data_IF_146976241178
#
_entry.id   IF_146976241178
#
_cell.length_a   1.000
_cell.length_b   1.000
_cell.length_c   1.000
_cell.angle_alpha   90.00
_cell.angle_beta   90.00
_cell.angle_gamma   90.00
#
_symmetry.space_group_name_H-M   'P 1'
#
loop_
_entity.id
_entity.type
_entity.pdbx_description
1 polymer ?
#
# COMPACT_ATOMS: atom_id res chain seq x y z
N UNK A 1 0.15 23.31 -34.56
CA UNK A 1 0.58 24.08 -33.40
C UNK A 1 -0.36 23.60 -32.14
N UNK A 2 0.83 22.55 -31.76
CA UNK A 2 0.32 21.83 -30.01
C UNK A 2 0.63 22.33 -29.55
N UNK A 3 -0.64 22.89 -28.61
CA UNK A 3 -0.49 23.54 -27.29
C UNK A 3 0.06 22.72 -25.95
N UNK A 4 1.45 22.49 -25.72
CA UNK A 4 2.15 22.52 -24.45
C UNK A 4 1.09 23.28 -23.25
N UNK A 5 0.07 21.84 -22.60
CA UNK A 5 -0.51 22.48 -21.38
C UNK A 5 0.64 22.09 -20.10
N UNK A 6 1.45 22.83 -19.55
CA UNK A 6 2.09 22.75 -18.66
C UNK A 6 1.14 22.07 -17.60
N UNK A 7 1.99 20.98 -16.60
CA UNK A 7 1.04 20.06 -15.67
C UNK A 7 1.75 21.03 -14.75
N UNK A 8 0.85 21.95 -14.26
CA UNK A 8 1.26 22.67 -12.94
C UNK A 8 0.27 21.70 -11.48
N UNK A 9 0.82 21.37 -10.89
CA UNK A 9 0.45 20.62 -9.91
C UNK A 9 0.45 21.69 -8.80
N UNK A 10 -0.84 22.17 -8.45
CA UNK A 10 -1.46 22.85 -7.07
C UNK A 10 -0.81 22.07 -6.13
N UNK A 11 0.27 22.17 -5.42
CA UNK A 11 0.40 22.11 -3.87
C UNK A 11 -0.56 22.94 -3.11
N UNK A 12 -1.64 22.62 -2.83
CA UNK A 12 -2.12 23.55 -1.85
C UNK A 12 -2.06 22.91 -0.33
N UNK A 13 -0.61 23.25 0.47
CA UNK A 13 -0.20 23.12 1.36
C UNK A 13 -1.06 24.33 2.55
N UNK A 14 -1.75 24.32 3.45
CA UNK A 14 -2.41 25.12 4.47
C UNK A 14 -1.56 24.79 5.53
N UNK A 15 -0.47 24.87 5.65
CA UNK A 15 0.20 24.99 7.06
C UNK A 15 -0.28 26.46 7.89
N UNK A 16 -1.68 26.31 8.37
CA UNK A 16 -1.93 27.86 9.68
C UNK A 16 -0.70 27.32 10.47
N UNK A 17 0.28 27.79 10.78
CA UNK A 17 1.28 27.82 11.81
C UNK A 17 1.03 29.30 12.56
N UNK A 18 0.04 29.09 13.81
CA UNK A 18 -0.07 30.36 14.13
C UNK A 18 0.36 30.48 15.52
N UNK A 19 1.58 30.27 15.96
CA UNK A 19 2.38 30.36 17.31
C UNK A 19 2.00 31.86 17.70
N UNK A 20 1.21 32.26 18.48
CA UNK A 20 1.08 33.50 19.40
C UNK A 20 2.08 33.01 20.58
N UNK A 21 2.71 33.91 21.05
CA UNK A 21 3.49 33.77 22.27
C UNK A 21 2.99 35.06 23.21
N UNK A 22 2.30 34.10 24.38
CA UNK A 22 2.10 35.07 25.86
C UNK A 22 2.42 34.77 26.49
N UNK A 23 4.16 35.18 26.98
CA UNK A 23 4.44 35.24 28.05
C UNK A 23 3.67 35.56 29.46
N UNK A 24 3.91 35.08 30.55
CA UNK A 24 3.88 35.62 31.99
C UNK A 24 2.88 35.40 32.78
N UNK A 25 3.11 34.38 34.04
CA UNK A 25 2.24 34.12 34.83
C UNK A 25 2.63 33.28 35.70
N UNK A 26 3.18 33.69 37.21
CA UNK A 26 3.99 31.84 37.92
C UNK A 26 2.64 32.09 39.01
N UNK A 27 3.04 30.84 39.04
CA UNK A 27 2.09 30.69 40.36
C UNK A 27 2.82 29.39 41.31
N UNK A 28 3.80 29.24 42.35
CA UNK A 28 4.23 28.20 43.36
C UNK A 28 3.23 27.77 43.81
N UNK A 29 3.23 26.09 43.76
CA UNK A 29 2.69 25.37 44.85
C UNK A 29 3.84 24.11 44.80
N UNK A 30 4.48 24.18 46.20
CA UNK A 30 5.32 23.53 46.97
C UNK A 30 4.88 22.36 47.97
N UNK A 31 4.36 21.16 47.50
CA UNK A 31 4.69 20.05 48.41
C UNK A 31 5.21 18.40 47.55
N UNK A 32 5.62 17.64 48.18
CA UNK A 32 6.20 17.17 49.27
C UNK A 32 7.07 15.82 48.60
N UNK A 33 8.01 15.85 49.27
CA UNK A 33 8.91 14.58 49.65
C UNK A 33 8.26 13.71 50.33
N UNK A 34 8.48 12.00 49.77
CA UNK A 34 8.39 11.47 50.94
C UNK A 34 9.07 10.03 50.17
N UNK A 35 10.32 9.93 50.97
CA UNK A 35 11.41 8.52 50.06
C UNK A 35 11.08 7.15 51.10
N UNK A 36 10.88 6.28 50.89
CA UNK A 36 10.62 5.34 51.49
C UNK A 36 11.45 3.92 50.97
N UNK A 37 12.74 3.92 51.10
CA UNK A 37 13.75 3.10 51.17
C UNK A 37 13.68 1.30 52.28
N UNK A 38 13.33 0.42 51.92
CA UNK A 38 13.49 -0.84 52.46
C UNK A 38 13.93 -1.91 51.68
N UNK A 39 15.13 -2.35 52.07
CA UNK A 39 16.10 -3.14 51.18
C UNK A 39 15.67 -4.71 52.98
N UNK A 40 15.80 -5.58 51.51
CA UNK A 40 16.29 -6.87 51.73
C UNK A 40 17.04 -8.26 51.38
N UNK A 41 18.32 -8.17 51.50
CA UNK A 41 19.59 -9.16 50.57
C UNK A 41 19.53 -10.60 50.91
N UNK A 42 19.70 -11.39 49.98
CA UNK A 42 20.47 -12.68 50.65
C UNK A 42 19.25 -13.59 50.25
N UNK A 43 19.90 -14.64 49.76
CA UNK A 43 21.20 -15.65 48.96
C UNK A 43 20.95 -16.51 48.16
N UNK A 44 22.35 -16.46 47.75
CA UNK A 44 23.01 -17.32 46.76
C UNK A 44 23.20 -18.65 47.19
N UNK A 45 23.05 -19.43 45.83
CA UNK A 45 23.47 -21.31 45.82
C UNK A 45 23.02 -21.80 45.75
N UNK A 46 22.77 -23.28 45.51
CA UNK A 46 23.68 -23.94 45.11
C UNK A 46 23.19 -25.29 43.64
N UNK A 47 24.31 -25.11 42.69
CA UNK A 47 23.74 -25.74 41.19
C UNK A 47 23.07 -27.39 41.13
N UNK A 48 24.15 -27.71 39.62
CA UNK A 48 24.25 -29.06 39.21
C UNK A 48 22.70 -29.55 38.36
N UNK A 49 23.23 -29.73 37.12
CA UNK A 49 23.88 -30.78 36.75
C UNK A 49 23.35 -31.16 35.09
N UNK A 50 24.33 -30.53 33.86
CA UNK A 50 24.51 -31.45 33.11
C UNK A 50 23.44 -31.83 31.70
N UNK A 51 22.81 -31.68 30.78
CA UNK A 51 24.09 -32.78 29.63
C UNK A 51 24.02 -31.69 28.19
N UNK A 52 25.42 -32.43 27.76
CA UNK A 52 25.98 -31.98 26.48
C UNK A 52 26.01 -33.31 26.09
N UNK A 53 26.08 -33.01 24.63
CA UNK A 53 26.44 -34.04 24.11
C UNK A 53 26.43 -33.57 22.48
N UNK A 54 27.47 -32.64 21.55
CA UNK A 54 27.46 -33.22 20.19
C UNK A 54 28.23 -33.83 19.78
N UNK A 55 27.78 -34.44 18.55
CA UNK A 55 28.47 -35.08 17.80
C UNK A 55 27.64 -35.91 16.67
N UNK A 56 27.56 -35.12 15.23
CA UNK A 56 28.32 -34.89 14.34
C UNK A 56 28.32 -36.72 13.48
N UNK A 57 27.81 -36.93 12.64
CA UNK A 57 28.76 -37.65 11.18
C UNK A 57 28.28 -37.22 9.87
N UNK A 58 29.39 -36.39 9.19
CA UNK A 58 29.30 -36.04 8.07
C UNK A 58 29.33 -37.35 7.28
N UNK A 59 29.30 -37.62 5.74
CA UNK A 59 29.58 -38.53 5.28
C UNK A 59 29.71 -38.02 3.24
N UNK A 60 30.25 -36.87 2.67
CA UNK A 60 30.75 -37.29 1.48
C UNK A 60 30.68 -37.73 0.69
N UNK A 61 30.23 -37.66 -0.68
CA UNK A 61 31.11 -37.50 -1.72
C UNK A 61 30.08 -36.98 -2.93
N UNK A 62 31.17 -36.45 -3.81
CA UNK A 62 30.83 -35.99 -5.14
C UNK A 62 31.97 -36.29 -6.11
N UNK A 63 31.58 -36.32 -7.75
CA UNK A 63 32.31 -36.72 -9.08
C UNK A 63 32.58 -38.34 -8.98
N UNK A 64 31.68 -38.43 -10.64
CA UNK A 64 32.03 -37.90 -11.75
C UNK A 64 31.35 -38.98 -12.96
N UNK A 65 30.85 -37.87 -14.00
CA UNK A 65 30.70 -37.87 -15.27
C UNK A 65 31.09 -38.48 -16.16
N UNK A 66 30.14 -37.85 -17.73
CA UNK A 66 30.48 -37.99 -18.96
C UNK A 66 29.72 -39.36 -19.64
N UNK A 67 28.31 -39.17 -20.33
CA UNK A 67 29.32 -38.81 -22.13
C UNK A 67 28.10 -38.60 -22.97
N UNK A 68 28.48 -37.65 -23.99
CA UNK A 68 27.76 -36.93 -25.14
C UNK A 68 27.06 -38.21 -26.22
N UNK A 69 26.22 -37.48 -27.45
CA UNK A 69 26.54 -38.67 -28.50
C UNK A 69 25.06 -38.27 -28.90
N UNK A 70 25.11 -37.33 -29.61
CA UNK A 70 23.86 -36.92 -31.37
C UNK A 70 23.38 -38.23 -32.24
N UNK A 71 22.24 -38.13 -32.53
CA UNK A 71 21.78 -37.76 -33.85
C UNK A 71 20.76 -37.50 -34.18
N UNK A 72 19.95 -36.51 -34.79
CA UNK A 72 19.19 -36.07 -35.64
C UNK A 72 18.35 -37.30 -36.56
N UNK A 73 16.92 -37.29 -36.33
CA UNK A 73 16.02 -37.26 -37.93
C UNK A 73 14.79 -36.24 -37.60
N UNK A 74 14.56 -35.86 -39.00
CA UNK A 74 13.96 -34.94 -39.03
C UNK A 74 12.17 -36.15 -39.66
N UNK A 75 10.92 -35.73 -39.35
CA UNK A 75 10.25 -36.09 -40.15
C UNK A 75 8.62 -35.02 -39.87
N UNK A 76 8.32 -34.45 -40.98
CA UNK A 76 7.00 -33.38 -41.26
C UNK A 76 5.61 -33.90 -40.69
N UNK A 77 4.90 -33.39 -40.12
CA UNK A 77 3.61 -32.93 -40.20
C UNK A 77 3.42 -31.92 -39.53
N UNK A 78 2.81 -30.95 -40.57
CA UNK A 78 1.44 -29.43 -40.37
C UNK A 78 0.37 -30.22 -39.36
N UNK A 79 0.02 -29.53 -38.46
CA UNK A 79 -1.50 -29.67 -37.76
C UNK A 79 -1.36 -28.38 -37.54
N UNK A 80 -2.17 -27.18 -37.95
CA UNK A 80 -3.34 -26.07 -38.07
C UNK A 80 -4.10 -26.45 -36.75
N UNK A 81 -4.17 -25.62 -35.81
CA UNK A 81 -5.44 -24.89 -35.07
C UNK A 81 -4.52 -24.69 -33.29
N UNK A 82 -4.76 -23.64 -33.06
CA UNK A 82 -5.13 -23.10 -32.05
C UNK A 82 -6.00 -21.67 -31.69
N UNK A 83 -7.36 -21.52 -32.11
CA UNK A 83 -7.42 -19.96 -31.46
C UNK A 83 -7.00 -18.83 -31.63
N UNK A 84 -8.23 -18.52 -33.15
CA UNK A 84 -8.60 -17.34 -33.28
C UNK A 84 -8.77 -16.53 -32.00
N UNK A 85 -7.90 -15.02 -31.13
CA UNK A 85 -8.35 -14.40 -30.63
C UNK A 85 -9.70 -13.27 -30.92
N UNK A 86 -10.84 -13.96 -30.33
CA UNK A 86 -12.04 -13.56 -30.49
C UNK A 86 -11.94 -11.87 -30.16
N UNK A 87 -11.04 -10.97 -30.82
CA UNK A 87 -11.01 -9.38 -31.24
C UNK A 87 -12.77 -9.33 -31.65
N UNK A 88 -13.09 -9.22 -29.88
CA UNK A 88 -14.43 -8.64 -29.49
C UNK A 88 -14.08 -7.05 -29.08
N UNK A 89 -13.16 -6.41 -29.93
CA UNK A 89 -13.07 -5.02 -30.25
C UNK A 89 -14.39 -4.23 -30.69
N UNK A 90 -15.32 -3.98 -29.69
CA UNK A 90 -16.33 -3.16 -29.44
C UNK A 90 -15.23 -1.84 -29.28
N UNK A 91 -15.14 -1.17 -30.64
CA UNK A 91 -14.89 0.05 -30.46
C UNK A 91 -15.32 1.17 -29.65
N UNK A 92 -15.07 0.97 -28.10
CA UNK A 92 -15.97 1.91 -27.14
C UNK A 92 -15.27 3.13 -27.25
N UNK A 93 -16.14 4.35 -27.96
CA UNK A 93 -15.53 5.23 -27.64
C UNK A 93 -14.91 5.38 -26.32
N UNK A 94 -13.68 7.26 -26.56
CA UNK A 94 -13.27 7.14 -25.44
C UNK A 94 -14.42 7.77 -23.74
N UNK A 95 -15.16 8.67 -24.72
CA UNK A 95 -16.42 9.05 -23.57
C UNK A 95 -17.20 7.78 -22.99
N UNK A 96 -17.39 6.34 -23.77
CA UNK A 96 -17.58 5.42 -23.22
C UNK A 96 -17.37 4.93 -22.17
N UNK A 97 -15.71 4.52 -22.44
CA UNK A 97 -15.07 4.14 -21.46
C UNK A 97 -14.78 4.80 -20.18
N UNK A 98 -14.69 6.58 -20.33
CA UNK A 98 -14.74 7.15 -19.38
C UNK A 98 -15.88 7.12 -18.36
N UNK A 99 -17.36 7.20 -18.48
CA UNK A 99 -18.28 7.18 -18.37
C UNK A 99 -18.53 5.40 -17.40
N UNK A 100 -18.27 4.71 -18.16
CA UNK A 100 -17.64 2.68 -17.54
C UNK A 100 -17.26 2.70 -16.25
N UNK A 101 -15.73 3.56 -16.64
CA UNK A 101 -15.37 3.97 -14.78
C UNK A 101 -15.74 5.09 -13.81
N UNK A 102 -16.23 5.95 -14.21
CA UNK A 102 -17.29 7.00 -13.34
C UNK A 102 -17.96 5.60 -12.38
N UNK A 103 -18.83 4.98 -13.28
CA UNK A 103 -19.76 4.10 -12.61
C UNK A 103 -19.34 3.43 -11.62
N UNK A 104 -18.25 2.40 -12.24
CA UNK A 104 -17.19 1.74 -11.58
C UNK A 104 -16.84 2.55 -10.21
N UNK A 105 -16.49 3.73 -9.83
CA UNK A 105 -16.16 3.98 -8.79
C UNK A 105 -17.72 4.76 -8.29
N UNK A 106 -18.49 4.89 -8.70
CA UNK A 106 -20.05 5.46 -7.61
C UNK A 106 -20.25 3.77 -7.43
N UNK A 107 -19.84 2.82 -7.99
CA UNK A 107 -20.41 1.29 -7.41
C UNK A 107 -19.55 0.89 -6.18
N UNK A 108 -17.95 1.42 -6.09
CA UNK A 108 -17.22 1.02 -4.98
C UNK A 108 -17.62 1.96 -3.75
N UNK A 109 -18.02 2.91 -4.18
CA UNK A 109 -18.82 4.05 -3.12
C UNK A 109 -20.22 3.49 -2.28
N UNK A 110 -20.77 2.75 -3.07
CA UNK A 110 -21.71 2.09 -2.85
C UNK A 110 -21.40 0.55 -2.00
N UNK A 111 -20.51 -0.12 -2.48
CA UNK A 111 -19.90 -0.98 -1.74
C UNK A 111 -19.37 -0.94 -0.44
N UNK A 112 -18.61 -0.17 -0.39
CA UNK A 112 -17.95 -0.01 0.52
C UNK A 112 -18.52 1.15 2.25
N UNK A 113 -19.87 1.61 1.68
CA UNK A 113 -20.87 1.93 2.27
C UNK A 113 -21.58 1.85 3.66
N UNK A 114 -21.67 0.76 3.90
CA UNK A 114 -21.91 -0.23 4.79
C UNK A 114 -20.68 -0.31 5.77
N UNK A 115 -19.83 -0.38 5.31
CA UNK A 115 -18.33 -0.17 6.03
C UNK A 115 -18.10 0.95 6.24
N UNK A 116 -18.03 2.00 5.64
CA UNK A 116 -18.35 3.45 6.16
C UNK A 116 -18.85 3.55 7.29
N UNK A 117 -20.01 2.77 7.63
CA UNK A 117 -20.96 3.14 9.13
C UNK A 117 -20.26 2.46 9.97
N UNK A 118 -19.53 1.13 9.83
CA UNK A 118 -18.47 0.45 10.74
C UNK A 118 -17.29 1.26 11.18
N UNK A 119 -16.84 2.03 10.52
CA UNK A 119 -15.77 2.75 11.14
C UNK A 119 -16.30 4.16 11.66
N UNK A 120 -17.63 4.28 11.45
CA UNK A 120 -18.01 5.51 12.22
C UNK A 120 -18.86 4.91 14.08
N UNK A 121 -18.98 3.50 14.06
CA UNK A 121 -20.18 2.91 15.19
C UNK A 121 -19.43 1.74 15.53
N UNK A 122 -18.86 1.52 15.22
CA UNK A 122 -17.91 -0.28 15.38
C UNK A 122 -17.10 -0.05 16.57
N UNK A 123 -16.49 -1.14 17.32
CA UNK A 123 -15.33 -0.51 17.81
C UNK A 123 -13.91 -0.81 17.41
N UNK A 124 -13.08 -0.49 18.08
CA UNK A 124 -11.67 -0.19 17.32
C UNK A 124 -11.14 -1.40 15.99
N UNK A 125 -11.63 -3.06 16.88
CA UNK A 125 -11.08 -3.89 15.97
C UNK A 125 -11.65 -3.93 14.46
N UNK A 126 -13.38 -3.48 14.92
CA UNK A 126 -14.62 -2.97 13.46
C UNK A 126 -13.86 -2.28 13.14
N UNK A 127 -13.84 -1.10 13.22
CA UNK A 127 -13.35 -0.01 12.44
C UNK A 127 -11.71 -0.47 11.64
N UNK A 128 -10.60 -1.03 12.49
CA UNK A 128 -9.44 -1.13 11.42
C UNK A 128 -9.98 -2.09 10.70
N UNK A 129 -10.64 -3.68 10.99
CA UNK A 129 -11.34 -4.16 9.91
C UNK A 129 -12.05 -3.60 8.63
N UNK A 130 -12.79 -2.96 8.97
CA UNK A 130 -13.92 -1.98 8.09
C UNK A 130 -12.80 -1.11 7.23
N UNK A 131 -11.96 -0.58 8.02
CA UNK A 131 -11.33 0.87 6.61
C UNK A 131 -9.91 -0.42 6.01
N UNK A 132 -9.25 -1.09 6.53
CA UNK A 132 -8.49 -2.41 5.71
C UNK A 132 -9.31 -2.89 4.62
N UNK A 133 -10.89 -3.09 4.52
CA UNK A 133 -11.53 -3.09 3.05
C UNK A 133 -11.86 -2.00 2.34
N UNK A 134 -11.92 -1.42 3.21
CA UNK A 134 -12.18 -0.08 1.96
C UNK A 134 -11.42 0.22 1.11
N UNK A 135 -10.15 0.29 1.87
CA UNK A 135 -8.82 1.10 1.59
C UNK A 135 -8.27 -0.36 0.30
N UNK A 136 -8.73 -1.57 0.04
CA UNK A 136 -8.72 -2.56 -0.53
C UNK A 136 -9.42 -2.22 -2.03
N UNK A 137 -10.62 -1.76 -1.76
CA UNK A 137 -11.75 -1.81 -2.40
C UNK A 137 -11.07 -0.82 -3.37
N UNK A 138 -10.98 0.48 -3.30
CA UNK A 138 -10.31 1.21 -3.61
C UNK A 138 -8.68 1.12 -4.23
N UNK A 139 -8.32 0.56 -4.12
CA UNK A 139 -6.49 -0.13 -4.36
C UNK A 139 -7.11 -0.77 -5.46
N UNK A 140 -8.05 -1.54 -5.55
CA UNK A 140 -8.78 -2.64 -6.64
C UNK A 140 -9.11 -1.55 -7.91
N UNK A 141 -10.03 -0.81 -7.46
CA UNK A 141 -10.96 0.11 -8.63
C UNK A 141 -9.55 0.96 -9.31
N UNK A 142 -8.31 1.29 -8.69
CA UNK A 142 -7.49 2.23 -8.97
C UNK A 142 -6.48 1.18 -10.15
N UNK A 143 -6.48 -0.35 -9.56
CA UNK A 143 -6.02 -0.88 -10.18
C UNK A 143 -6.60 -1.32 -11.80
N UNK A 144 -7.73 -1.77 -11.51
CA UNK A 144 -9.00 -1.84 -13.06
C UNK A 144 -8.53 -0.72 -13.94
N UNK A 145 -8.71 0.58 -13.12
CA UNK A 145 -8.55 2.02 -14.41
C UNK A 145 -7.07 2.22 -15.05
N UNK A 146 -6.23 1.67 -13.85
CA UNK A 146 -4.72 1.76 -14.48
C UNK A 146 -4.42 0.65 -15.65
N UNK A 147 -5.32 -0.64 -15.33
CA UNK A 147 -5.32 -1.69 -16.48
C UNK A 147 -5.65 -1.24 -17.65
N UNK A 148 -7.06 -0.46 -17.51
CA UNK A 148 -7.43 -0.19 -18.83
C UNK A 148 -6.48 1.22 -19.36
N UNK A 149 -5.94 1.86 -18.86
CA UNK A 149 -5.10 2.72 -19.47
C UNK A 149 -3.71 2.31 -20.03
N UNK A 150 -3.59 1.13 -19.55
CA UNK A 150 -2.33 0.32 -20.13
C UNK A 150 -2.71 -0.08 -21.92
N UNK A 151 -4.23 -0.23 -21.91
CA UNK A 151 -4.35 -0.57 -23.19
C UNK A 151 -4.69 0.46 -24.08
N UNK A 152 -5.09 1.75 -23.61
CA UNK A 152 -5.29 2.97 -24.43
C UNK A 152 -4.51 3.61 -24.74
N UNK A 153 -2.78 3.98 -23.90
CA UNK A 153 -1.76 5.04 -23.39
C UNK A 153 -1.17 4.25 -24.75
N UNK A 154 -0.17 5.46 -25.50
CA UNK A 154 0.62 5.11 -26.04
C UNK A 154 2.14 4.61 -25.38
N UNK A 155 2.48 3.81 -25.83
CA UNK A 155 3.79 3.34 -24.97
C UNK A 155 4.65 4.04 -24.07
N UNK A 156 5.07 5.83 -24.92
CA UNK A 156 5.59 7.12 -24.30
C UNK A 156 4.85 7.42 -22.89
N UNK A 157 3.60 7.79 -23.41
CA UNK A 157 2.76 8.33 -22.14
C UNK A 157 2.01 7.20 -21.06
N UNK A 158 1.72 5.73 -21.14
CA UNK A 158 2.15 4.81 -20.29
C UNK A 158 3.50 4.76 -19.44
N UNK A 159 4.89 5.13 -20.27
CA UNK A 159 5.94 5.31 -19.54
C UNK A 159 6.11 6.23 -18.39
N UNK A 160 5.76 7.62 -19.03
CA UNK A 160 5.55 8.39 -18.03
C UNK A 160 4.37 8.25 -17.24
N UNK A 161 3.23 7.98 -17.32
CA UNK A 161 2.32 7.08 -15.80
C UNK A 161 2.83 6.33 -15.14
N UNK A 162 3.56 5.13 -15.61
CA UNK A 162 3.98 4.00 -15.11
C UNK A 162 5.36 4.92 -13.72
N UNK A 163 5.85 6.12 -14.62
CA UNK A 163 6.93 6.54 -13.45
C UNK A 163 6.26 7.62 -12.15
N UNK A 164 5.15 8.54 -12.77
CA UNK A 164 4.56 8.89 -11.98
C UNK A 164 3.40 8.02 -11.06
N UNK A 165 3.19 7.20 -11.06
CA UNK A 165 2.88 6.23 -10.27
C UNK A 165 3.34 5.29 -9.21
N UNK A 166 4.61 5.36 -9.23
CA UNK A 166 5.36 4.84 -8.56
C UNK A 166 5.86 6.09 -7.31
N UNK A 167 5.92 7.22 -8.15
CA UNK A 167 6.08 8.17 -7.27
C UNK A 167 5.10 8.82 -6.62
N UNK A 168 3.78 8.83 -7.24
CA UNK A 168 2.47 8.74 -6.12
C UNK A 168 2.83 7.81 -5.05
N UNK A 169 2.75 6.67 -5.05
CA UNK A 169 2.96 5.61 -3.94
C UNK A 169 3.93 6.27 -2.60
N UNK A 170 4.81 6.67 -3.04
CA UNK A 170 5.68 7.19 -2.26
C UNK A 170 4.77 8.35 -1.61
N UNK A 171 4.55 9.61 -2.35
CA UNK A 171 3.94 10.24 -1.60
C UNK A 171 2.73 10.13 -0.89
N UNK A 172 1.97 9.30 -1.27
CA UNK A 172 0.85 8.63 -0.85
C UNK A 172 1.61 8.05 0.56
N UNK A 173 2.35 6.92 1.13
CA UNK A 173 2.81 6.28 2.13
C UNK A 173 3.42 7.14 3.04
N UNK A 174 4.17 8.51 2.40
CA UNK A 174 4.90 9.08 3.33
C UNK A 174 3.50 10.41 4.00
N UNK A 175 3.27 10.84 3.32
CA UNK A 175 1.59 11.17 3.68
C UNK A 175 0.49 10.50 4.50
N UNK A 176 0.64 9.22 4.53
CA UNK A 176 -0.20 8.29 5.40
C UNK A 176 0.78 8.46 6.73
N UNK A 177 1.83 8.22 6.59
CA UNK A 177 3.12 7.93 7.86
C UNK A 177 2.70 9.53 8.69
N UNK A 178 3.19 10.74 8.13
CA UNK A 178 2.92 11.83 8.25
C UNK A 178 1.89 12.27 8.99
N UNK A 179 0.34 11.67 8.87
CA UNK A 179 -0.41 11.75 9.28
C UNK A 179 -1.17 10.90 10.96
N UNK A 180 -0.40 9.46 10.45
CA UNK A 180 -0.40 8.43 11.56
C UNK A 180 0.36 9.00 12.92
N UNK A 181 1.60 9.61 12.94
CA UNK A 181 2.14 9.86 13.64
C UNK A 181 1.90 10.59 14.95
N UNK A 182 0.39 11.47 15.01
CA UNK A 182 0.03 12.23 15.65
C UNK A 182 -0.56 10.98 16.76
N UNK A 183 -1.19 10.05 16.24
CA UNK A 183 -1.33 9.12 17.28
C UNK A 183 -0.26 7.88 17.67
N UNK A 184 0.94 8.17 17.34
CA UNK A 184 2.39 7.49 17.93
C UNK A 184 2.24 6.05 18.70
N UNK A 185 1.89 5.08 18.61
CA UNK A 185 1.79 4.09 20.10
C UNK A 185 0.47 3.83 20.33
N UNK A 186 -0.58 4.44 19.72
CA UNK A 186 -1.88 4.09 19.90
C UNK A 186 -2.57 3.41 18.71
N UNK A 187 -3.75 2.39 18.87
CA UNK A 187 -4.63 1.71 18.32
C UNK A 187 -5.35 2.70 16.79
N UNK A 188 -5.05 4.33 17.23
CA UNK A 188 -5.43 5.09 15.74
C UNK A 188 -4.39 5.29 14.88
N UNK A 189 -3.13 5.20 15.68
CA UNK A 189 -1.98 5.08 14.29
C UNK A 189 -2.07 4.59 13.28
N UNK A 190 -2.47 2.89 13.21
CA UNK A 190 -2.78 2.28 12.55
C UNK A 190 -4.35 2.24 11.52
N UNK A 191 -5.06 2.55 12.38
CA UNK A 191 -6.00 2.99 11.61
C UNK A 191 -6.67 4.57 10.82
N UNK A 192 -5.45 5.46 11.46
CA UNK A 192 -5.45 6.87 10.50
C UNK A 192 -4.22 6.67 9.48
N UNK A 193 -3.21 5.61 9.93
CA UNK A 193 -2.11 5.10 7.83
C UNK A 193 -3.06 4.39 7.41
N UNK A 194 -4.01 3.96 7.85
CA UNK A 194 -4.86 2.89 6.56
C UNK A 194 -5.53 4.27 5.65
N UNK A 195 -6.06 4.40 6.84
CA UNK A 195 -7.40 5.58 6.07
C UNK A 195 -7.24 6.59 5.31
N UNK A 196 -5.75 7.47 5.76
CA UNK A 196 -5.12 8.29 4.56
C UNK A 196 -4.57 7.74 3.60
N UNK A 197 -4.22 6.23 3.71
CA UNK A 197 -3.82 5.91 2.30
C UNK A 197 -5.16 5.69 1.49
N UNK A 198 -6.13 5.72 1.89
CA UNK A 198 -7.67 5.05 1.52
C UNK A 198 -7.98 6.42 0.53
N UNK A 199 -8.04 7.53 1.51
CA UNK A 199 -8.47 8.81 0.58
C UNK A 199 -7.66 9.57 -0.26
N UNK A 200 -6.52 9.39 -0.17
CA UNK A 200 -5.45 9.53 -1.25
C UNK A 200 -5.66 8.50 -2.53
N UNK A 201 -5.42 7.14 -2.26
CA UNK A 201 -6.18 6.75 -3.17
C UNK A 201 -7.36 6.64 -4.21
N UNK A 202 -8.83 6.47 -3.21
CA UNK A 202 -9.75 6.95 -3.92
C UNK A 202 -9.64 8.82 -4.73
N UNK A 203 -9.02 9.53 -4.44
CA UNK A 203 -9.05 10.55 -5.02
C UNK A 203 -7.95 10.69 -6.54
N UNK A 204 -6.98 9.65 -6.37
CA UNK A 204 -5.95 9.17 -7.46
C UNK A 204 -6.68 8.50 -8.28
N UNK A 205 -7.78 7.98 -8.49
CA UNK A 205 -9.17 7.07 -9.39
C UNK A 205 -9.57 7.98 -9.96
N UNK A 206 -10.06 9.14 -9.53
CA UNK A 206 -10.66 10.40 -10.22
C UNK A 206 -10.00 10.72 -11.17
N UNK A 207 -8.53 11.17 -11.21
CA UNK A 207 -7.31 11.75 -11.49
C UNK A 207 -6.92 11.05 -12.28
N UNK A 208 -7.08 9.68 -12.36
CA UNK A 208 -6.97 9.01 -13.32
C UNK A 208 -7.75 9.12 -14.66
N UNK A 209 -8.65 8.90 -14.12
CA UNK A 209 -9.87 9.02 -15.30
C UNK A 209 -10.02 10.48 -16.14
N UNK A 210 -10.42 11.29 -15.14
CA UNK A 210 -10.15 12.76 -15.78
C UNK A 210 -8.50 13.17 -16.68
N UNK A 211 -7.65 12.67 -16.37
CA UNK A 211 -6.75 12.86 -16.76
C UNK A 211 -6.14 12.34 -18.07
N UNK A 212 -7.08 10.83 -18.17
CA UNK A 212 -6.54 10.14 -19.39
C UNK A 212 -8.02 9.33 -20.24
N UNK A 213 -9.07 9.63 -19.73
CA UNK A 213 -10.14 8.83 -20.23
C UNK A 213 -11.61 9.91 -20.61
#
# INVERSE_FOLDING_TARGET
MKKLVALSILLLLLILAGCEETENGSSKSNIGLEAGTESVAGTADDSSELNEALAEEEASSTEEESTAGEVVDADTTTEENNEEAEDSSSDESLEGIREKYLQMLENTEKEVADLEKIVQNGTQTDMEQAQAEIYAAWDKALNDIYGELKRQLSESDMYRLKEAQREWIIQRDDAAIAESKRYEGGSLESFTYVSTQTEITKFRCYDLIDMFM
#
